data_IF_546377433554
#
_entry.id   IF_546377433554
#
_cell.length_a   1.000
_cell.length_b   1.000
_cell.length_c   1.000
_cell.angle_alpha   90.00
_cell.angle_beta   90.00
_cell.angle_gamma   90.00
#
_symmetry.space_group_name_H-M   'P 1'
#
loop_
_entity.id
_entity.type
_entity.pdbx_description
1 polymer ?
#
# COMPACT_ATOMS: atom_id res chain seq x y z
N UNK A 1 -26.53 -86.30 -14.26
CA UNK A 1 -26.64 -85.27 -15.74
C UNK A 1 -26.81 -84.07 -15.41
N UNK A 2 -25.20 -83.99 -16.26
CA UNK A 2 -24.76 -82.30 -16.16
C UNK A 2 -25.88 -80.99 -17.43
N UNK A 3 -25.92 -80.25 -16.25
CA UNK A 3 -26.80 -78.75 -17.25
C UNK A 3 -25.66 -77.91 -17.57
N UNK A 4 -26.62 -77.84 -19.44
CA UNK A 4 -25.37 -77.09 -20.29
C UNK A 4 -25.75 -75.79 -19.81
N UNK A 5 -24.49 -75.05 -20.09
CA UNK A 5 -24.53 -73.33 -20.06
C UNK A 5 -24.34 -72.76 -21.49
N UNK A 6 -25.25 -71.74 -21.75
CA UNK A 6 -25.20 -71.04 -22.97
C UNK A 6 -24.31 -69.62 -22.55
N UNK A 7 -23.35 -68.88 -23.20
CA UNK A 7 -22.79 -68.03 -23.22
C UNK A 7 -23.54 -67.15 -24.11
N UNK A 8 -23.58 -65.82 -23.10
CA UNK A 8 -24.53 -64.75 -23.43
C UNK A 8 -23.40 -64.16 -24.37
N UNK A 9 -23.97 -63.03 -25.59
CA UNK A 9 -23.29 -61.89 -25.93
C UNK A 9 -22.85 -60.67 -25.47
N UNK A 10 -21.77 -60.28 -25.68
CA UNK A 10 -21.00 -59.16 -25.12
C UNK A 10 -21.02 -58.31 -25.78
N UNK A 11 -22.38 -57.46 -25.52
CA UNK A 11 -22.60 -55.27 -25.89
C UNK A 11 -21.80 -54.99 -26.12
N UNK A 12 -20.92 -54.66 -27.57
CA UNK A 12 -20.08 -53.82 -27.14
C UNK A 12 -20.25 -52.14 -27.38
N UNK A 13 -20.28 -51.35 -26.20
CA UNK A 13 -20.67 -49.84 -26.10
C UNK A 13 -19.42 -49.45 -26.87
N UNK A 14 -19.86 -48.33 -28.01
CA UNK A 14 -18.55 -47.57 -27.96
C UNK A 14 -18.39 -46.40 -27.44
N UNK A 15 -17.25 -46.05 -26.68
CA UNK A 15 -17.12 -44.54 -26.09
C UNK A 15 -16.90 -43.49 -26.67
N UNK A 16 -17.85 -42.85 -26.90
CA UNK A 16 -17.46 -41.36 -27.64
C UNK A 16 -16.82 -40.67 -26.62
N UNK A 17 -15.66 -40.21 -26.79
CA UNK A 17 -14.89 -39.27 -25.95
C UNK A 17 -15.27 -37.56 -26.70
N UNK A 18 -16.17 -37.34 -25.64
CA UNK A 18 -15.97 -35.65 -25.82
C UNK A 18 -14.93 -34.98 -25.50
N UNK A 19 -14.54 -34.28 -26.86
CA UNK A 19 -12.78 -33.91 -26.26
C UNK A 19 -13.65 -32.55 -25.87
N UNK A 20 -13.69 -32.17 -24.66
CA UNK A 20 -13.95 -30.72 -24.09
C UNK A 20 -12.85 -29.62 -24.22
N UNK A 21 -12.50 -28.51 -25.13
CA UNK A 21 -11.83 -27.84 -25.51
C UNK A 21 -12.07 -26.35 -24.27
N UNK A 22 -11.02 -26.62 -22.91
CA UNK A 22 -10.80 -26.30 -22.95
C UNK A 22 -10.36 -24.62 -22.79
N UNK A 23 -11.12 -23.32 -23.71
CA UNK A 23 -10.71 -22.22 -23.68
C UNK A 23 -10.21 -21.48 -22.28
N UNK A 24 -8.77 -21.76 -22.50
CA UNK A 24 -8.19 -20.70 -21.20
C UNK A 24 -7.95 -19.29 -22.04
N UNK A 25 -9.33 -18.90 -21.17
CA UNK A 25 -9.52 -17.05 -21.67
C UNK A 25 -8.20 -16.66 -20.53
N UNK A 26 -7.49 -16.01 -20.95
CA UNK A 26 -6.12 -14.91 -20.74
C UNK A 26 -7.14 -14.12 -19.70
N UNK A 27 -7.68 -13.98 -18.48
CA UNK A 27 -7.50 -13.05 -17.80
C UNK A 27 -6.65 -11.93 -17.63
N UNK A 28 -6.85 -10.84 -18.42
CA UNK A 28 -5.81 -9.74 -18.46
C UNK A 28 -5.88 -8.98 -17.09
N UNK A 29 -5.06 -9.07 -16.26
CA UNK A 29 -4.89 -8.30 -14.70
C UNK A 29 -5.48 -6.98 -14.89
N UNK A 30 -6.47 -6.33 -13.85
CA UNK A 30 -6.96 -5.02 -13.84
C UNK A 30 -5.94 -4.60 -13.95
N UNK A 31 -6.11 -3.12 -14.97
CA UNK A 31 -5.20 -1.90 -14.60
C UNK A 31 -5.38 -1.39 -13.59
N UNK A 32 -4.36 -1.17 -12.98
CA UNK A 32 -4.45 -0.15 -11.66
C UNK A 32 -5.18 1.34 -11.95
N UNK A 33 -6.18 1.99 -11.85
CA UNK A 33 -6.87 2.95 -11.65
C UNK A 33 -5.52 3.84 -11.91
N UNK A 34 -5.59 4.92 -13.47
CA UNK A 34 -4.85 6.10 -13.42
C UNK A 34 -5.34 6.87 -12.11
N UNK A 35 -4.59 6.56 -11.43
CA UNK A 35 -4.34 8.24 -10.33
C UNK A 35 -4.14 9.46 -10.78
N UNK A 36 -5.32 10.71 -10.81
CA UNK A 36 -5.03 11.80 -11.06
C UNK A 36 -4.82 12.45 -10.08
N UNK A 37 -3.42 12.97 -10.24
CA UNK A 37 -2.83 14.16 -9.05
C UNK A 37 -3.00 15.22 -9.64
N UNK A 38 -3.60 15.87 -8.13
CA UNK A 38 -3.51 17.52 -8.37
C UNK A 38 -2.42 18.02 -8.40
N UNK A 39 -2.47 19.28 -9.38
CA UNK A 39 -1.40 19.83 -9.07
C UNK A 39 -0.29 20.05 -8.78
N UNK A 40 -1.08 20.75 -7.20
CA UNK A 40 -0.57 21.01 -5.56
C UNK A 40 0.42 19.86 -5.12
N UNK A 41 0.29 18.59 -5.92
CA UNK A 41 1.10 17.51 -5.33
C UNK A 41 1.82 16.81 -6.55
N UNK A 42 2.48 17.77 -7.59
CA UNK A 42 3.23 17.72 -9.02
C UNK A 42 4.63 17.93 -8.27
N UNK A 43 5.66 16.81 -8.53
CA UNK A 43 7.12 17.16 -7.79
C UNK A 43 7.55 18.18 -9.10
N UNK A 44 8.49 18.85 -8.28
CA UNK A 44 9.08 20.01 -8.45
C UNK A 44 9.77 20.01 -10.38
N UNK A 45 10.00 20.68 -10.67
CA UNK A 45 10.76 21.19 -12.46
C UNK A 45 11.55 20.34 -12.15
N UNK A 46 12.72 19.58 -13.11
CA UNK A 46 13.63 19.07 -13.30
C UNK A 46 14.08 17.44 -12.52
N UNK A 47 12.77 16.80 -11.94
CA UNK A 47 12.88 15.69 -11.48
C UNK A 47 12.28 14.83 -11.82
N UNK A 48 12.25 13.59 -12.00
CA UNK A 48 11.95 12.64 -12.66
C UNK A 48 11.18 11.07 -11.53
N UNK A 49 10.53 10.43 -12.06
CA UNK A 49 9.88 9.40 -11.60
C UNK A 49 11.13 8.10 -11.36
N UNK A 50 11.73 7.66 -10.48
CA UNK A 50 12.17 6.66 -10.32
C UNK A 50 12.08 5.32 -9.85
N UNK A 51 10.38 5.45 -8.83
CA UNK A 51 10.23 4.09 -8.31
C UNK A 51 8.63 4.22 -7.60
N UNK A 52 7.77 3.56 -8.22
CA UNK A 52 6.78 3.36 -7.44
C UNK A 52 6.42 2.47 -6.02
N UNK A 53 6.50 2.57 -5.34
CA UNK A 53 5.82 1.43 -4.25
C UNK A 53 4.80 1.57 -3.86
N UNK A 54 4.21 0.43 -3.52
CA UNK A 54 2.72 -0.28 -2.68
C UNK A 54 2.92 -0.37 -0.90
N UNK A 55 2.69 0.80 -0.23
CA UNK A 55 2.86 0.71 1.31
C UNK A 55 1.30 0.14 1.55
N UNK A 56 1.69 -1.17 3.03
CA UNK A 56 0.86 -1.97 3.65
C UNK A 56 1.08 -1.47 4.93
N UNK A 57 0.29 -1.52 5.76
CA UNK A 57 0.68 -1.37 6.73
C UNK A 57 -0.54 -0.54 8.28
N UNK A 58 0.02 0.20 8.96
CA UNK A 58 -0.54 1.22 10.24
C UNK A 58 -0.18 2.54 10.31
N UNK A 59 -1.48 3.29 10.41
CA UNK A 59 -1.05 4.67 11.19
C UNK A 59 -1.18 4.19 12.53
N UNK A 60 -0.28 4.82 13.43
CA UNK A 60 -0.58 5.02 15.04
C UNK A 60 -0.42 6.53 15.88
N UNK A 61 -1.47 6.31 16.24
CA UNK A 61 -2.11 7.38 17.03
C UNK A 61 -2.19 7.01 18.40
N UNK A 62 -2.17 7.80 19.50
CA UNK A 62 -1.94 7.81 20.74
C UNK A 62 -3.14 8.92 21.21
N UNK A 63 -3.88 8.06 22.58
CA UNK A 63 -4.82 9.03 23.14
C UNK A 63 -3.82 10.36 23.91
N UNK A 64 -4.47 11.49 23.96
CA UNK A 64 -3.63 12.10 24.57
C UNK A 64 -5.04 13.42 24.87
N UNK A 65 -4.60 14.00 26.49
CA UNK A 65 -5.42 15.26 26.74
C UNK A 65 -4.77 16.44 25.40
N UNK A 66 -5.87 16.76 24.83
CA UNK A 66 -6.45 17.64 23.77
C UNK A 66 -6.15 18.74 23.93
N UNK A 67 -4.28 19.72 23.57
CA UNK A 67 -4.19 20.84 24.13
C UNK A 67 -5.41 22.07 24.20
N UNK A 68 -5.42 23.12 24.85
CA UNK A 68 -6.20 24.08 24.65
C UNK A 68 -7.40 23.50 25.43
N UNK A 69 -7.95 22.56 25.48
CA UNK A 69 -9.46 22.25 25.68
C UNK A 69 -9.40 21.39 27.53
N UNK A 70 -9.73 21.66 28.18
CA UNK A 70 -10.05 21.09 29.45
C UNK A 70 -11.17 19.99 29.64
N UNK A 71 -10.24 18.71 29.92
CA UNK A 71 -11.12 17.41 30.15
C UNK A 71 -11.12 16.78 28.42
N UNK A 72 -11.22 17.11 28.04
CA UNK A 72 -11.53 16.58 26.09
C UNK A 72 -10.19 15.99 26.15
N UNK A 73 -9.95 15.07 25.17
CA UNK A 73 -9.10 13.67 24.40
C UNK A 73 -8.88 13.98 23.09
N UNK A 74 -7.79 13.98 22.45
CA UNK A 74 -7.93 13.69 21.03
C UNK A 74 -6.61 12.38 20.66
N UNK A 75 -7.20 11.49 19.88
CA UNK A 75 -5.97 10.55 19.16
C UNK A 75 -4.92 11.33 18.29
N UNK A 76 -3.72 11.52 19.07
CA UNK A 76 -2.55 12.61 18.38
C UNK A 76 -1.82 11.20 17.16
N UNK A 77 -1.86 11.91 16.31
CA UNK A 77 -0.98 10.83 15.29
C UNK A 77 0.49 10.92 15.58
N UNK A 78 1.41 9.40 15.68
CA UNK A 78 2.88 9.34 15.49
C UNK A 78 3.42 9.35 15.23
N UNK A 79 2.80 8.43 13.94
CA UNK A 79 3.40 7.94 12.33
C UNK A 79 3.30 6.64 11.79
N UNK A 80 3.70 6.20 10.77
CA UNK A 80 2.80 4.91 10.42
C UNK A 80 4.08 3.85 10.72
N UNK A 81 3.90 2.87 10.60
CA UNK A 81 4.41 1.60 10.55
C UNK A 81 3.89 0.78 8.99
N UNK A 82 4.95 0.88 7.99
CA UNK A 82 4.10 0.06 7.01
C UNK A 82 5.33 -0.87 5.81
N UNK A 83 5.34 -1.86 5.11
CA UNK A 83 6.12 -2.08 4.31
C UNK A 83 5.81 -2.16 3.15
N UNK A 84 7.00 -1.63 2.25
CA UNK A 84 7.43 -0.83 0.81
C UNK A 84 7.17 -1.99 -0.07
N UNK A 85 6.49 -2.31 -1.18
CA UNK A 85 6.52 -3.73 -1.90
C UNK A 85 6.66 -3.16 -3.72
N UNK A 86 7.48 -3.46 -3.93
CA UNK A 86 7.33 -3.26 -5.45
C UNK A 86 6.38 -3.58 -6.73
N UNK A 87 6.35 -3.01 -8.27
CA UNK A 87 5.50 -3.57 -8.92
C UNK A 87 5.23 -5.16 -8.75
N UNK A 88 6.51 -5.92 -7.94
CA UNK A 88 5.82 -7.39 -8.52
C UNK A 88 5.85 -7.89 -7.26
N UNK A 89 5.26 -6.95 -6.31
CA UNK A 89 4.90 -7.48 -5.08
C UNK A 89 5.95 -7.71 -3.69
N UNK A 90 7.21 -7.69 -4.31
CA UNK A 90 8.68 -7.79 -3.44
C UNK A 90 8.13 -7.04 -2.26
N UNK A 91 8.78 -7.23 -1.27
CA UNK A 91 9.34 -6.26 -0.33
C UNK A 91 10.61 -5.62 -0.05
N UNK A 92 10.87 -4.37 -0.48
CA UNK A 92 11.81 -3.53 -0.78
C UNK A 92 12.28 -2.72 0.27
N UNK A 93 11.50 -2.39 1.17
CA UNK A 93 12.11 -1.45 2.40
C UNK A 93 10.67 -1.50 3.33
N UNK A 94 10.61 -0.02 3.91
CA UNK A 94 9.60 0.23 5.06
C UNK A 94 10.11 1.69 5.27
N UNK A 95 8.74 1.95 5.75
CA UNK A 95 8.18 3.67 5.91
C UNK A 95 7.30 3.73 7.24
N UNK A 96 8.14 4.76 8.06
CA UNK A 96 7.68 4.78 9.78
C UNK A 96 7.98 6.24 10.04
N UNK A 97 7.94 6.26 11.01
CA UNK A 97 7.89 7.67 11.71
C UNK A 97 9.11 8.48 11.37
N UNK A 98 8.42 10.34 11.25
CA UNK A 98 10.22 10.87 11.06
C UNK A 98 9.57 11.94 9.40
N UNK A 99 8.32 11.68 8.94
CA UNK A 99 8.43 10.73 8.05
C UNK A 99 9.55 9.73 7.05
N UNK A 100 9.79 8.61 7.09
CA UNK A 100 11.12 8.06 6.38
C UNK A 100 10.46 7.09 6.02
N UNK A 101 11.68 6.94 4.60
CA UNK A 101 11.23 5.60 4.17
C UNK A 101 13.12 4.66 3.99
N UNK A 102 13.07 3.62 4.10
CA UNK A 102 14.78 3.42 4.21
C UNK A 102 14.31 1.76 3.78
N UNK A 103 15.31 1.86 2.36
CA UNK A 103 15.30 0.55 1.74
C UNK A 103 16.13 -0.52 1.85
N UNK A 104 15.91 -1.92 1.74
CA UNK A 104 16.79 -3.11 1.95
C UNK A 104 18.25 -2.73 2.00
N UNK A 105 19.00 -2.03 1.34
CA UNK A 105 19.98 -1.30 1.26
C UNK A 105 20.74 -0.84 2.33
N UNK A 106 19.87 -0.11 3.36
CA UNK A 106 20.04 1.17 3.83
C UNK A 106 20.08 2.28 3.30
N UNK A 107 20.04 2.58 2.54
CA UNK A 107 19.89 3.97 1.59
C UNK A 107 18.77 4.42 2.19
N UNK A 108 17.99 6.01 2.80
CA UNK A 108 17.05 6.24 4.02
C UNK A 108 16.83 7.62 3.60
N UNK A 109 15.84 8.11 3.39
CA UNK A 109 15.37 9.48 3.18
C UNK A 109 14.55 9.66 4.54
N UNK A 110 14.29 11.06 4.77
CA UNK A 110 13.49 11.97 5.63
C UNK A 110 12.53 12.61 4.71
N UNK A 111 11.66 12.85 5.00
CA UNK A 111 10.64 14.26 4.50
C UNK A 111 10.04 14.70 5.24
N UNK A 112 9.99 16.52 4.71
CA UNK A 112 9.25 17.14 4.76
C UNK A 112 7.53 17.81 4.48
N UNK A 113 6.59 17.50 4.46
CA UNK A 113 5.10 17.96 3.39
C UNK A 113 6.07 19.25 3.70
N UNK A 114 5.55 19.34 2.12
CA UNK A 114 5.33 20.84 1.25
C UNK A 114 3.83 20.98 0.60
N UNK A 115 2.75 19.89 0.42
CA UNK A 115 1.56 20.01 0.08
C UNK A 115 0.73 18.78 0.47
N UNK A 116 -0.44 19.40 0.62
CA UNK A 116 -1.65 18.01 1.09
C UNK A 116 -2.63 18.64 -0.10
N UNK A 117 -3.57 17.60 -0.16
CA UNK A 117 -4.96 17.41 -0.56
C UNK A 117 -5.41 16.55 0.03
N UNK A 118 -6.77 16.30 0.49
CA UNK A 118 -7.97 15.76 0.74
C UNK A 118 -7.94 14.92 0.06
N UNK A 119 -8.28 13.58 -0.05
CA UNK A 119 -8.48 12.08 -0.97
C UNK A 119 -9.95 12.59 -1.28
N UNK A 120 -10.03 12.27 -2.78
CA UNK A 120 -11.11 11.37 -3.19
C UNK A 120 -12.52 11.36 -2.19
N UNK A 121 -13.51 11.86 -1.59
CA UNK A 121 -14.57 10.74 -0.89
C UNK A 121 -14.17 11.03 0.61
N UNK A 122 -12.89 11.48 1.05
CA UNK A 122 -12.46 11.84 2.30
C UNK A 122 -12.54 10.91 3.35
N UNK A 123 -12.30 9.43 2.71
CA UNK A 123 -12.34 8.45 3.88
C UNK A 123 -10.80 7.68 4.04
N UNK A 124 -9.93 8.84 3.95
CA UNK A 124 -8.57 8.10 3.94
C UNK A 124 -7.56 8.98 4.31
N UNK A 125 -6.62 8.97 5.06
CA UNK A 125 -5.52 9.96 4.74
C UNK A 125 -5.03 10.42 4.00
N UNK A 126 -4.73 11.89 4.46
CA UNK A 126 -4.16 12.76 2.88
C UNK A 126 -3.73 12.27 1.98
N UNK A 127 -3.56 13.01 0.79
CA UNK A 127 -2.77 12.85 -0.08
C UNK A 127 -1.48 13.91 0.01
N UNK A 128 -0.31 13.71 -0.18
CA UNK A 128 1.06 14.63 0.30
C UNK A 128 1.56 14.63 -1.00
N UNK A 129 2.64 16.00 -0.56
CA UNK A 129 4.14 16.24 -1.89
C UNK A 129 4.99 16.60 -0.50
N UNK A 130 6.07 15.78 -0.23
CA UNK A 130 7.12 15.83 0.55
C UNK A 130 8.21 16.03 0.25
N UNK A 131 9.27 17.39 0.79
CA UNK A 131 10.39 17.04 -0.16
C UNK A 131 11.25 16.01 1.06
N UNK A 132 12.39 15.61 0.34
CA UNK A 132 13.27 14.60 0.97
C UNK A 132 14.55 14.96 1.17
N UNK A 133 15.18 14.62 2.21
CA UNK A 133 16.63 14.81 2.67
C UNK A 133 17.47 13.29 2.44
N UNK A 134 18.41 12.93 2.10
CA UNK A 134 19.16 11.79 2.48
C UNK A 134 19.76 11.68 4.01
N UNK A 135 19.33 10.67 4.90
CA UNK A 135 19.80 10.40 5.85
C UNK A 135 20.37 9.03 6.45
N UNK A 136 20.47 8.22 5.13
CA UNK A 136 20.95 6.83 4.84
C UNK A 136 22.44 6.74 4.40
N UNK A 137 22.66 5.44 4.20
CA UNK A 137 23.70 5.31 2.69
C UNK A 137 24.17 6.40 1.99
N UNK A 138 25.00 7.08 0.90
CA UNK A 138 25.51 7.91 0.04
C UNK A 138 24.90 7.04 -1.34
N UNK A 139 25.01 5.58 -1.61
CA UNK A 139 24.51 5.00 -2.35
C UNK A 139 23.29 4.49 -1.80
N UNK A 140 22.69 3.90 -3.15
CA UNK A 140 21.25 2.94 -2.29
C UNK A 140 20.01 3.61 -3.30
N UNK A 141 18.94 2.17 -3.04
CA UNK A 141 17.86 2.58 -3.93
C UNK A 141 16.99 3.94 -4.01
N UNK A 142 17.07 4.45 -2.54
CA UNK A 142 16.68 5.53 -2.03
C UNK A 142 17.52 6.82 -1.97
N UNK A 143 18.77 6.97 -2.18
CA UNK A 143 19.93 7.58 -2.00
C UNK A 143 19.74 8.75 -2.36
N UNK A 144 19.11 8.93 -3.77
CA UNK A 144 18.84 10.23 -4.34
C UNK A 144 17.74 10.55 -4.83
N UNK A 145 16.86 10.09 -3.99
CA UNK A 145 15.42 10.59 -3.58
C UNK A 145 15.13 11.65 -3.03
N UNK A 146 15.16 12.97 -4.20
CA UNK A 146 14.36 14.44 -3.84
C UNK A 146 12.95 14.77 -2.73
N UNK A 147 12.19 13.79 -4.07
CA UNK A 147 10.19 14.20 -3.28
C UNK A 147 9.92 12.48 -3.56
N UNK A 148 9.15 12.45 -2.60
CA UNK A 148 8.44 11.72 -2.33
C UNK A 148 6.24 11.90 -2.52
N UNK A 149 6.00 11.28 -3.61
CA UNK A 149 4.56 11.68 -3.49
C UNK A 149 3.66 10.68 -2.59
N UNK A 150 2.74 10.50 -1.80
CA UNK A 150 1.80 9.65 -0.90
C UNK A 150 0.85 10.22 -1.65
N UNK A 151 0.00 9.12 -2.51
CA UNK A 151 -1.15 9.06 -3.05
C UNK A 151 -2.34 7.87 -3.24
N UNK A 152 -3.65 7.39 -3.74
CA UNK A 152 -4.48 6.52 -3.61
C UNK A 152 -4.25 6.17 -2.20
N UNK A 153 -4.55 6.72 -1.20
CA UNK A 153 -4.26 6.54 -0.04
C UNK A 153 -5.68 5.55 0.76
N UNK A 154 -5.88 4.57 1.15
CA UNK A 154 -7.14 3.87 1.66
C UNK A 154 -6.95 3.74 3.32
N UNK A 155 -8.27 4.21 3.74
CA UNK A 155 -8.21 4.20 5.28
C UNK A 155 -7.05 4.93 6.25
N UNK A 156 -6.58 4.36 6.98
CA UNK A 156 -6.02 4.84 8.26
C UNK A 156 -5.65 6.42 8.66
N UNK A 157 -7.15 6.91 8.70
CA UNK A 157 -8.23 7.96 9.70
C UNK A 157 -7.66 7.33 11.40
N UNK A 158 -7.78 8.70 12.03
CA UNK A 158 -7.77 8.08 13.63
C UNK A 158 -9.14 7.60 13.34
N UNK A 159 -9.54 6.56 14.90
CA UNK A 159 -10.57 6.28 15.68
C UNK A 159 -11.46 7.30 15.27
N UNK A 160 -12.87 7.37 14.87
CA UNK A 160 -13.81 8.46 14.98
C UNK A 160 -14.19 9.02 15.90
N UNK A 161 -14.53 8.45 17.48
CA UNK A 161 -15.10 8.07 18.46
C UNK A 161 -13.56 8.96 19.29
N UNK A 162 -13.47 9.87 19.64
CA UNK A 162 -12.38 10.69 21.00
C UNK A 162 -12.53 9.15 21.40
N UNK A 163 -10.77 9.33 22.66
CA UNK A 163 -10.74 8.15 22.92
C UNK A 163 -11.23 8.80 24.70
N UNK A 164 -11.41 8.05 25.32
CA UNK A 164 -11.83 8.11 26.67
C UNK A 164 -10.92 8.84 27.51
N UNK A 165 -10.71 9.66 29.19
CA UNK A 165 -9.96 10.41 29.81
C UNK A 165 -9.46 9.06 30.32
N UNK A 166 -9.71 7.74 30.86
CA UNK A 166 -9.06 6.29 31.25
C UNK A 166 -7.94 5.73 30.43
N UNK A 167 -8.10 5.65 28.83
CA UNK A 167 -7.41 5.95 27.87
C UNK A 167 -6.23 6.93 27.39
N UNK A 168 -5.95 7.60 27.76
CA UNK A 168 -4.73 8.34 27.72
C UNK A 168 -3.00 7.24 27.87
N UNK A 169 -2.28 7.60 26.76
CA UNK A 169 -1.22 6.68 26.68
C UNK A 169 -1.39 5.58 25.68
N UNK A 170 -2.47 4.91 25.36
CA UNK A 170 -3.11 4.21 24.74
C UNK A 170 -2.59 4.36 23.06
N UNK A 171 -2.76 3.07 22.78
CA UNK A 171 -2.40 3.31 20.93
C UNK A 171 -3.50 3.27 20.29
N UNK A 172 -3.92 3.22 19.14
CA UNK A 172 -4.68 2.62 18.22
C UNK A 172 -4.07 2.66 16.96
N UNK A 173 -4.07 1.39 16.21
CA UNK A 173 -3.17 1.09 15.14
C UNK A 173 -4.26 0.74 13.96
N UNK A 174 -4.81 1.49 12.96
CA UNK A 174 -5.14 2.07 12.18
C UNK A 174 -4.62 1.60 10.86
N UNK A 175 -5.11 0.50 10.07
CA UNK A 175 -4.63 -0.01 8.85
C UNK A 175 -5.14 0.92 7.43
N UNK A 176 -4.01 0.98 6.85
CA UNK A 176 -3.81 1.93 5.61
C UNK A 176 -2.90 1.18 4.50
N UNK A 177 -3.35 1.74 3.16
CA UNK A 177 -2.74 1.35 2.25
C UNK A 177 -1.86 2.85 1.52
N UNK A 178 -0.95 2.80 1.04
CA UNK A 178 -0.68 4.16 0.01
C UNK A 178 -0.04 3.32 -1.36
N UNK A 179 -0.27 4.42 -2.30
CA UNK A 179 1.12 4.48 -3.17
C UNK A 179 2.28 5.26 -3.30
N UNK A 180 3.29 5.14 -3.27
CA UNK A 180 4.39 6.36 -2.96
C UNK A 180 5.35 6.18 -3.99
N UNK A 181 5.36 7.65 -5.09
CA UNK A 181 5.41 7.47 -6.07
C UNK A 181 7.09 8.46 -5.53
N UNK A 182 8.03 8.46 -5.80
CA UNK A 182 9.13 8.60 -5.37
C UNK A 182 10.43 9.11 -6.96
N UNK A 183 10.40 10.30 -6.49
CA UNK A 183 11.10 11.18 -7.54
C UNK A 183 12.67 12.06 -7.44
N UNK A 184 13.54 11.62 -8.70
CA UNK A 184 15.00 12.45 -8.22
C UNK A 184 15.09 13.75 -9.23
N UNK A 185 15.85 14.46 -9.04
CA UNK A 185 17.29 15.24 -10.08
C UNK A 185 17.15 14.34 -11.34
N UNK A 186 16.69 14.88 -12.31
CA UNK A 186 17.41 14.99 -13.31
C UNK A 186 19.28 15.30 -13.97
N UNK A 187 19.75 14.53 -13.82
CA UNK A 187 21.64 14.69 -13.76
C UNK A 187 21.52 14.52 -15.77
#
# INVERSE_FOLDING_TARGET
MPARSFPRPASLVPCMALAALAACGTCKPPVPPTVVVPEDLKPPAGETLQRTLWATGVQIYECRAKAGTTGATEWAFLGPEASLADDKGAIVGKHYAGPSWEAGDGSKVVGTVKARVDPPGGTSIPWLLLETRNVGKAQGQFAHVSSVQRVATEGGLPPATPCAAAEIGQKARVDYKAQYVLYAPTF
#
